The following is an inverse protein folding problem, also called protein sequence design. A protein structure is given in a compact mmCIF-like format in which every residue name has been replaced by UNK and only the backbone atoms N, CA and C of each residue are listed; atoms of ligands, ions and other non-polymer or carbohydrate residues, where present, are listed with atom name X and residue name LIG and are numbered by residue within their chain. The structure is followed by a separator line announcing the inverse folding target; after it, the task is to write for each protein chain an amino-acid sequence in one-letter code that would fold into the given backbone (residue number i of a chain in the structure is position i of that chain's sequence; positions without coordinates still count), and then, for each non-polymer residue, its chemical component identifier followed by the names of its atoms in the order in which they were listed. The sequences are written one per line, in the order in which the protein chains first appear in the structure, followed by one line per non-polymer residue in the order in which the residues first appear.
data_IF_296418023086
#
_entry.id   IF_296418023086
#
_cell.length_a   1.000
_cell.length_b   1.000
_cell.length_c   1.000
_cell.angle_alpha   90.00
_cell.angle_beta   90.00
_cell.angle_gamma   90.00
#
_symmetry.space_group_name_H-M   'P 1'
#
loop_
_entity.id
_entity.type
_entity.pdbx_description
1 polymer ?
#
# COMPACT_ATOMS: atom_id res chain seq x y z
N UNK A 1 -45.00 -0.74 2.90
CA UNK A 1 -43.72 -1.21 3.44
C UNK A 1 -42.59 -1.57 2.27
N UNK A 2 -42.93 -2.09 1.36
CA UNK A 2 -42.00 -1.91 -0.32
C UNK A 2 -40.94 -0.44 -0.29
N UNK A 3 -41.85 0.41 -0.39
CA UNK A 3 -41.50 1.94 -0.62
C UNK A 3 -40.43 2.56 0.54
N UNK A 4 -40.31 2.35 1.66
CA UNK A 4 -39.61 2.00 2.78
C UNK A 4 -38.21 1.55 3.00
N UNK A 5 -37.96 0.24 2.36
CA UNK A 5 -37.01 -0.48 1.57
C UNK A 5 -36.43 -0.23 0.52
N UNK A 6 -36.98 0.25 -0.19
CA UNK A 6 -36.34 0.80 -1.86
C UNK A 6 -35.24 2.38 -1.16
N UNK A 7 -36.12 3.16 -0.36
CA UNK A 7 -35.56 4.08 0.05
C UNK A 7 -34.50 3.61 1.16
N UNK A 8 -34.33 2.56 1.85
CA UNK A 8 -32.92 2.34 2.60
C UNK A 8 -32.11 1.40 1.71
N UNK A 9 -32.26 1.32 0.62
CA UNK A 9 -31.26 0.19 -0.27
C UNK A 9 -30.77 1.86 -1.18
N UNK A 10 -31.55 2.46 -1.54
CA UNK A 10 -30.77 3.74 -2.02
C UNK A 10 -29.93 4.70 -1.07
N UNK A 11 -30.38 4.39 0.25
CA UNK A 11 -29.13 4.93 0.98
C UNK A 11 -27.79 4.50 0.84
N UNK A 12 -28.02 3.02 0.72
CA UNK A 12 -26.97 2.05 1.25
C UNK A 12 -26.05 2.11 -0.05
N UNK A 13 -26.72 1.93 -1.45
CA UNK A 13 -26.05 2.15 -2.32
C UNK A 13 -25.20 3.79 -2.43
N UNK A 14 -25.97 4.60 -2.28
CA UNK A 14 -24.81 5.85 -1.90
C UNK A 14 -23.87 6.27 -0.78
N UNK A 15 -23.68 4.86 -0.03
CA UNK A 15 -22.53 4.73 1.29
C UNK A 15 -22.17 3.60 0.88
N UNK A 16 -21.54 3.16 -0.47
CA UNK A 16 -20.75 2.48 -1.20
C UNK A 16 -19.18 3.20 -1.19
N UNK A 17 -18.75 4.32 -0.62
CA UNK A 17 -16.98 4.77 -0.51
C UNK A 17 -16.67 3.60 -1.75
N UNK A 18 -15.92 4.51 -2.37
CA UNK A 18 -15.30 4.07 -3.64
C UNK A 18 -14.18 3.36 -2.76
N UNK A 19 -13.83 1.59 -3.72
CA UNK A 19 -12.90 1.18 -2.37
C UNK A 19 -11.41 2.27 -2.75
N UNK A 20 -11.42 2.85 -2.14
CA UNK A 20 -9.98 3.90 -1.72
C UNK A 20 -9.00 3.56 -2.64
N UNK A 21 -8.99 4.27 -3.66
CA UNK A 21 -7.69 3.60 -4.39
C UNK A 21 -6.55 3.78 -3.68
N UNK A 22 -5.96 2.37 -3.24
CA UNK A 22 -4.32 2.21 -2.73
C UNK A 22 -3.75 2.82 -3.18
N UNK A 23 -4.09 4.81 -2.43
CA UNK A 23 -2.89 5.48 -3.65
C UNK A 23 -1.64 4.88 -3.03
N UNK A 24 -1.50 4.04 -3.78
CA UNK A 24 0.57 3.78 -3.93
C UNK A 24 1.36 4.71 -3.43
N UNK A 25 1.64 4.64 -1.69
CA UNK A 25 1.99 5.53 -1.09
C UNK A 25 3.31 5.86 -1.72
N UNK A 26 3.83 7.36 -2.31
CA UNK A 26 4.47 7.79 -2.81
C UNK A 26 6.14 7.10 -2.66
N UNK A 27 6.65 6.54 -3.45
CA UNK A 27 7.89 5.57 -3.17
C UNK A 27 9.00 6.99 -3.10
N UNK A 28 9.68 7.43 -1.98
CA UNK A 28 10.04 8.43 -1.62
C UNK A 28 11.29 8.26 -0.24
N UNK A 29 12.52 8.63 0.07
CA UNK A 29 13.03 8.47 0.74
C UNK A 29 12.60 9.20 1.86
N UNK A 30 12.42 8.67 3.41
CA UNK A 30 11.69 9.45 4.46
C UNK A 30 12.96 10.21 5.12
N UNK A 31 14.26 9.39 4.83
CA UNK A 31 15.62 10.11 5.93
C UNK A 31 15.99 11.20 4.79
N UNK A 32 16.81 12.15 5.39
CA UNK A 32 17.57 13.51 5.11
C UNK A 32 18.44 12.39 3.88
N UNK A 33 18.62 13.17 3.00
CA UNK A 33 19.60 12.60 1.92
C UNK A 33 20.61 12.69 2.07
N UNK A 34 21.22 13.30 2.96
CA UNK A 34 22.92 12.77 3.25
C UNK A 34 22.99 11.32 3.96
N UNK A 35 21.76 11.26 4.94
CA UNK A 35 21.85 9.61 5.42
C UNK A 35 21.75 8.83 4.20
N UNK A 36 20.97 8.77 3.46
CA UNK A 36 20.52 7.99 2.92
C UNK A 36 21.64 7.89 1.53
N UNK A 37 22.50 9.06 1.17
CA UNK A 37 23.69 8.42 0.51
C UNK A 37 24.92 8.00 1.08
N UNK A 38 24.98 8.18 2.41
CA UNK A 38 25.62 7.47 3.21
C UNK A 38 25.62 5.54 3.51
N UNK A 39 23.98 5.50 3.49
CA UNK A 39 23.70 4.13 3.71
C UNK A 39 23.95 3.50 2.39
N UNK A 40 23.93 4.05 1.20
CA UNK A 40 24.23 3.32 -0.09
C UNK A 40 25.37 3.10 -0.63
N UNK A 41 26.18 4.83 0.23
CA UNK A 41 27.71 4.25 -0.40
C UNK A 41 28.36 3.55 0.76
N UNK A 42 27.99 3.26 1.68
CA UNK A 42 28.31 1.80 2.91
C UNK A 42 27.75 0.38 2.31
N UNK A 43 27.08 0.52 1.04
CA UNK A 43 26.65 -0.45 1.02
C UNK A 43 25.94 -1.28 1.76
N UNK A 44 24.73 -0.44 2.64
CA UNK A 44 24.02 -0.86 3.90
C UNK A 44 22.64 -0.80 3.29
N UNK A 45 22.65 -1.19 1.86
CA UNK A 45 21.00 -1.61 1.31
C UNK A 45 20.67 -3.11 1.36
N UNK A 46 21.56 -3.90 1.19
CA UNK A 46 21.19 -5.46 1.09
C UNK A 46 22.28 -5.96 2.37
N UNK A 47 22.71 -5.20 3.17
CA UNK A 47 23.01 -5.82 4.28
C UNK A 47 22.16 -6.18 5.35
N UNK A 48 22.39 -7.58 5.79
CA UNK A 48 20.52 -8.05 6.57
C UNK A 48 20.30 -7.08 7.47
N UNK A 49 20.78 -6.83 8.51
CA UNK A 49 20.52 -5.91 9.55
C UNK A 49 19.72 -4.38 9.30
N UNK A 50 20.32 -4.14 8.26
CA UNK A 50 20.63 -2.62 7.93
C UNK A 50 19.26 -2.54 6.50
N UNK A 51 18.97 -3.75 6.39
CA UNK A 51 18.17 -3.71 4.96
C UNK A 51 16.56 -3.44 5.08
N UNK A 52 16.27 -3.71 6.37
CA UNK A 52 15.13 -3.15 6.78
C UNK A 52 14.87 -1.39 7.22
N UNK A 53 16.11 -0.90 7.95
CA UNK A 53 16.07 -0.02 7.54
C UNK A 53 16.83 0.86 6.50
N UNK A 54 17.12 0.86 5.75
CA UNK A 54 17.00 1.05 4.62
C UNK A 54 16.00 1.02 3.43
N UNK A 55 14.81 -0.02 3.85
CA UNK A 55 13.78 0.02 3.37
C UNK A 55 12.68 0.36 4.00
N UNK A 56 12.88 0.83 4.82
CA UNK A 56 11.63 1.62 5.60
C UNK A 56 12.05 3.67 5.63
N UNK A 57 13.09 3.82 5.44
CA UNK A 57 13.95 5.38 5.70
C UNK A 57 14.21 5.65 4.09
N UNK A 58 15.34 4.72 3.07
CA UNK A 58 15.76 5.10 2.41
C UNK A 58 15.31 4.48 0.94
N UNK A 59 14.17 3.76 0.84
CA UNK A 59 13.65 2.78 -0.45
C UNK A 59 13.47 3.06 -1.68
N UNK A 60 14.05 4.94 -1.73
CA UNK A 60 13.93 5.56 -2.94
C UNK A 60 15.60 5.37 -3.84
N UNK A 61 16.21 5.82 -2.56
CA UNK A 61 17.71 5.96 -2.54
C UNK A 61 18.02 4.20 -2.91
N UNK A 62 17.71 3.23 -1.96
CA UNK A 62 18.13 1.93 -2.22
C UNK A 62 17.03 0.83 -3.24
N UNK A 63 16.46 1.37 -4.04
CA UNK A 63 15.48 1.04 -5.41
C UNK A 63 14.44 -0.24 -4.27
N UNK A 64 14.04 0.17 -3.32
CA UNK A 64 13.25 -1.22 -2.61
C UNK A 64 11.64 -0.70 -2.94
N UNK A 65 11.59 0.60 -4.29
CA UNK A 65 10.37 0.64 -4.79
C UNK A 65 9.79 -0.50 -5.40
N UNK A 66 9.09 -1.04 -4.82
CA UNK A 66 8.30 -2.27 -5.96
C UNK A 66 7.41 -1.68 -6.22
N UNK A 67 7.07 -1.57 -7.50
CA UNK A 67 5.69 -1.00 -8.35
C UNK A 67 4.79 -1.90 -8.19
N UNK A 68 4.80 -2.98 -7.26
CA UNK A 68 3.63 -3.80 -7.35
C UNK A 68 2.55 -3.42 -6.40
N UNK A 69 1.97 -2.65 -7.20
CA UNK A 69 0.28 -2.78 -6.52
C UNK A 69 -0.37 -3.25 -5.63
N UNK A 70 -0.49 -3.29 -4.42
CA UNK A 70 -1.51 -4.25 -3.52
C UNK A 70 -2.13 -4.83 -3.93
N UNK A 71 -2.20 -6.04 -4.87
CA UNK A 71 -3.03 -6.96 -5.33
C UNK A 71 -3.95 -7.02 -3.96
N UNK A 72 -4.93 -6.70 -4.29
CA UNK A 72 -6.66 -6.91 -3.45
C UNK A 72 -6.60 -7.89 -3.47
N UNK A 73 -6.34 -8.96 -2.96
CA UNK A 73 -6.58 -10.22 -2.45
C UNK A 73 -7.60 -10.53 -1.68
N UNK A 74 -8.62 -9.57 -1.92
CA UNK A 74 -9.84 -9.61 -0.81
C UNK A 74 -11.18 -9.69 -1.45
N UNK A 75 -11.01 -11.19 -2.77
CA UNK A 75 -12.04 -12.04 -3.16
C UNK A 75 -12.01 -13.19 -3.43
N UNK A 76 -11.32 -14.07 -2.38
CA UNK A 76 -11.10 -15.63 -2.14
C UNK A 76 -11.69 -16.08 -1.18
N UNK A 77 -13.01 -16.02 -0.63
CA UNK A 77 -13.48 -16.73 0.14
C UNK A 77 -14.68 -17.06 -0.08
N UNK A 78 -15.27 -16.94 -1.46
CA UNK A 78 -16.45 -17.14 -2.44
C UNK A 78 -16.43 -17.71 -3.42
N UNK A 79 -15.85 -19.00 -3.69
CA UNK A 79 -15.52 -19.64 -4.85
C UNK A 79 -14.89 -21.12 -4.55
N UNK A 80 -15.20 -21.70 -3.38
CA UNK A 80 -14.94 -23.09 -2.52
C UNK A 80 -16.28 -23.56 -2.03
N UNK A 81 -17.48 -23.25 -2.34
CA UNK A 81 -18.28 -24.04 -2.06
C UNK A 81 -20.00 -23.21 -2.88
N UNK A 82 -19.55 -23.82 -4.66
CA UNK A 82 -20.86 -24.19 -5.49
C UNK A 82 -20.36 -25.25 -6.31
#
# INVERSE_FOLDING_TARGET
MILRFVHVLLLLNAFTTEPRESRAQPCEDKGIEELCRQVKNRGQCHMGSTTLFAAAICAKTCEFCTTEKPKNTRNNKERRNQ
#
